data_IF_151219083408
#
_entry.id   IF_151219083408
#
_cell.length_a   1.000
_cell.length_b   1.000
_cell.length_c   1.000
_cell.angle_alpha   90.00
_cell.angle_beta   90.00
_cell.angle_gamma   90.00
#
_symmetry.space_group_name_H-M   'P 1'
#
loop_
_entity.id
_entity.type
_entity.pdbx_description
1 polymer ?
#
# COMPACT_ATOMS: atom_id res chain seq x y z
N UNK A 1 3.96 -2.03 4.90
CA UNK A 1 5.16 -3.03 4.76
C UNK A 1 5.04 -3.70 5.64
N UNK A 2 5.47 -3.63 7.32
CA UNK A 2 5.71 -3.93 8.10
C UNK A 2 4.54 -4.87 8.78
N UNK A 3 2.95 -4.25 9.02
CA UNK A 3 1.95 -5.14 9.04
C UNK A 3 1.73 -6.30 7.80
N UNK A 4 2.11 -6.34 6.97
CA UNK A 4 2.10 -7.21 5.50
C UNK A 4 3.47 -8.17 6.12
N UNK A 5 4.37 -8.12 6.41
CA UNK A 5 5.15 -8.84 6.85
C UNK A 5 4.75 -9.97 7.96
N UNK A 6 4.61 -9.47 8.79
CA UNK A 6 4.08 -9.61 10.41
C UNK A 6 2.86 -10.73 9.80
N UNK A 7 2.04 -10.24 9.17
CA UNK A 7 0.81 -11.13 9.07
C UNK A 7 1.09 -12.30 8.23
N UNK A 8 1.93 -12.51 7.35
CA UNK A 8 2.36 -13.84 5.91
C UNK A 8 3.63 -14.44 6.74
N UNK A 9 4.10 -13.61 7.65
CA UNK A 9 4.91 -14.61 9.11
C UNK A 9 4.44 -15.49 9.54
N UNK A 10 3.72 -15.01 10.44
CA UNK A 10 2.68 -15.55 11.40
C UNK A 10 1.42 -16.36 10.44
N UNK A 11 1.07 -16.19 9.41
CA UNK A 11 -0.11 -16.99 9.13
C UNK A 11 0.75 -18.48 7.95
N UNK A 12 2.10 -18.14 7.83
CA UNK A 12 3.21 -18.95 6.93
C UNK A 12 4.23 -19.75 7.65
N UNK A 13 4.16 -19.50 9.06
CA UNK A 13 4.82 -20.22 9.71
C UNK A 13 5.74 -21.76 9.63
N UNK A 14 4.66 -22.33 9.08
CA UNK A 14 3.87 -23.90 9.11
C UNK A 14 4.61 -24.48 7.87
N UNK A 15 4.21 -23.50 6.57
CA UNK A 15 4.16 -23.87 4.93
C UNK A 15 5.34 -23.85 4.92
N UNK A 16 5.75 -25.13 4.19
CA UNK A 16 7.09 -25.25 3.70
C UNK A 16 7.45 -24.86 2.34
N UNK A 17 6.15 -24.56 1.42
CA UNK A 17 5.90 -23.75 0.10
C UNK A 17 5.88 -22.28 0.00
N UNK A 18 7.17 -22.04 0.26
CA UNK A 18 7.39 -20.46 -0.20
C UNK A 18 6.76 -19.85 -1.43
N UNK A 19 6.49 -20.54 -2.33
CA UNK A 19 5.53 -19.86 -3.58
C UNK A 19 4.21 -19.60 -3.10
N UNK A 20 3.73 -20.56 -2.42
CA UNK A 20 2.40 -20.00 -1.91
C UNK A 20 2.63 -18.64 -1.05
N UNK A 21 3.47 -18.46 0.45
CA UNK A 21 3.64 -17.08 0.93
C UNK A 21 4.06 -16.04 0.14
N UNK A 22 4.38 -16.14 -1.34
CA UNK A 22 4.73 -14.84 -2.06
C UNK A 22 3.62 -14.41 -2.71
N UNK A 23 2.75 -15.31 -3.41
CA UNK A 23 2.02 -15.03 -3.80
C UNK A 23 1.25 -14.44 -3.08
N UNK A 24 0.43 -14.81 -1.42
CA UNK A 24 -0.24 -14.09 -0.74
C UNK A 24 0.24 -12.92 -0.44
N UNK A 25 1.69 -12.67 0.32
CA UNK A 25 2.16 -11.69 0.28
C UNK A 25 1.83 -10.40 -0.52
N UNK A 26 2.23 -10.73 -2.04
CA UNK A 26 1.98 -9.63 -3.05
C UNK A 26 0.84 -9.24 -3.23
N UNK A 27 -0.20 -10.62 -2.86
CA UNK A 27 -1.86 -9.41 -3.17
C UNK A 27 -2.38 -8.73 -1.68
N UNK A 28 -1.89 -9.26 -0.91
CA UNK A 28 -1.85 -8.45 0.73
C UNK A 28 -1.16 -7.44 0.46
N UNK A 29 -0.26 -7.05 0.23
CA UNK A 29 0.73 -6.19 0.15
C UNK A 29 -0.12 -4.76 -0.82
N UNK A 30 0.12 -5.70 -1.72
CA UNK A 30 -0.83 -4.47 -3.26
C UNK A 30 -1.72 -3.56 -2.89
N UNK A 31 -2.86 -4.69 -2.25
CA UNK A 31 -4.44 -4.23 -1.60
C UNK A 31 -3.92 -3.06 -0.46
N UNK A 32 -3.40 -3.95 0.33
CA UNK A 32 -3.22 -2.53 1.68
C UNK A 32 -2.24 -1.11 1.30
N UNK A 33 -1.26 -0.98 0.43
CA UNK A 33 -0.81 -0.15 -0.40
C UNK A 33 -2.01 0.57 -0.80
N UNK A 34 -2.73 0.14 -1.83
CA UNK A 34 -3.59 0.77 -2.91
C UNK A 34 -5.04 1.72 -1.87
N UNK A 35 -5.04 0.94 -0.03
CA UNK A 35 -6.18 1.40 0.32
C UNK A 35 -5.29 2.78 1.27
N UNK A 36 -4.11 2.21 1.14
CA UNK A 36 -2.99 3.81 2.26
C UNK A 36 -3.08 4.64 1.07
N UNK A 37 -2.57 4.60 0.09
CA UNK A 37 -2.65 5.39 -0.80
C UNK A 37 -3.28 6.42 -1.26
N UNK A 38 -4.98 5.33 -1.46
CA UNK A 38 -6.26 6.58 -1.57
C UNK A 38 -6.22 7.18 -0.38
N UNK A 39 -6.22 6.75 0.85
CA UNK A 39 -6.38 7.61 2.11
C UNK A 39 -5.77 8.67 2.14
N UNK A 40 -4.61 8.42 2.04
CA UNK A 40 -2.99 9.67 2.35
C UNK A 40 -3.25 10.71 1.10
N UNK A 41 -3.48 10.07 -0.04
CA UNK A 41 -3.64 11.11 -1.14
C UNK A 41 -4.86 12.02 -1.87
N UNK A 42 -6.38 11.55 -1.23
CA UNK A 42 -7.02 11.86 -1.52
C UNK A 42 -7.38 13.77 -1.58
N UNK A 43 -7.71 13.99 -0.04
CA UNK A 43 -8.22 15.65 0.35
C UNK A 43 -6.77 16.22 -0.03
N UNK A 44 -5.14 15.76 -0.14
CA UNK A 44 -4.41 16.63 -0.54
C UNK A 44 -4.47 16.85 -2.11
N UNK A 45 -4.87 15.65 -2.65
CA UNK A 45 -4.93 15.88 -4.06
C UNK A 45 -6.30 16.89 -4.48
N UNK A 46 -7.40 17.31 -4.00
CA UNK A 46 -8.79 17.94 -4.12
C UNK A 46 -8.22 19.22 -3.78
N UNK A 47 -7.22 19.59 -2.62
CA UNK A 47 -6.55 21.25 -2.44
C UNK A 47 -5.55 21.26 -3.60
N UNK A 48 -4.65 20.24 -4.22
CA UNK A 48 -4.05 20.81 -5.44
C UNK A 48 -4.78 21.50 -6.60
N UNK A 49 -5.43 20.13 -7.24
CA UNK A 49 -5.72 20.06 -8.17
C UNK A 49 -6.42 21.72 -8.43
N UNK A 50 -7.79 21.63 -7.17
CA UNK A 50 -8.06 22.98 -6.95
C UNK A 50 -7.42 24.35 -7.12
N UNK A 51 -6.46 24.31 -6.01
CA UNK A 51 -5.45 25.47 -6.09
C UNK A 51 -4.89 25.53 -7.58
N UNK A 52 -4.29 24.49 -8.03
CA UNK A 52 -3.81 25.10 -9.76
C UNK A 52 -4.58 25.48 -10.76
N UNK A 53 -5.70 24.93 -10.56
CA UNK A 53 -6.99 25.32 -11.30
C UNK A 53 -6.99 27.01 -11.10
N UNK A 54 -7.05 27.46 -9.94
CA UNK A 54 -7.49 28.64 -9.85
C UNK A 54 -6.85 29.50 -10.26
N UNK A 55 -5.09 29.20 -10.04
CA UNK A 55 -4.19 29.53 -10.41
C UNK A 55 -4.09 30.08 -12.14
N UNK A 56 -4.45 28.78 -12.31
CA UNK A 56 -4.32 28.72 -14.26
C UNK A 56 -5.70 29.59 -14.80
N UNK A 57 -6.64 29.81 -14.03
CA UNK A 57 -7.60 30.09 -14.42
C UNK A 57 -7.34 32.05 -14.46
N UNK A 58 -7.06 32.42 -13.15
CA UNK A 58 -6.20 33.93 -13.07
C UNK A 58 -5.19 34.13 -13.45
N UNK A 59 -4.49 33.33 -14.02
CA UNK A 59 -3.30 33.93 -15.09
C UNK A 59 -3.99 34.14 -16.76
N UNK A 60 -4.55 32.92 -17.10
CA UNK A 60 -5.76 33.25 -18.38
C UNK A 60 -6.97 34.87 -18.64
N UNK A 61 -7.25 34.68 -17.23
CA UNK A 61 -8.49 35.78 -17.23
C UNK A 61 -7.78 37.01 -16.47
N UNK A 62 -6.64 37.92 -16.99
CA UNK A 62 -5.99 39.12 -15.87
C UNK A 62 -7.40 39.90 -15.31
N UNK A 63 -8.26 40.55 -15.99
CA UNK A 63 -9.34 41.32 -15.59
C UNK A 63 -10.15 41.14 -15.65
N UNK A 64 -10.63 39.27 -14.93
CA UNK A 64 -12.01 39.12 -14.38
C UNK A 64 -12.84 39.60 -13.79
N UNK A 65 -13.99 39.92 -13.73
CA UNK A 65 -15.24 40.63 -13.42
C UNK A 65 -15.06 39.95 -11.78
N UNK A 66 -15.69 40.64 -10.65
CA UNK A 66 -16.39 39.59 -9.67
C UNK A 66 -16.70 38.21 -9.78
N UNK A 67 -17.86 38.31 -10.37
CA UNK A 67 -18.89 36.99 -11.08
C UNK A 67 -18.00 36.51 -11.90
N UNK A 68 -17.33 36.50 -12.46
CA UNK A 68 -16.35 35.76 -12.79
C UNK A 68 -15.27 34.96 -12.17
N UNK A 69 -14.84 35.38 -11.03
CA UNK A 69 -14.14 35.20 -9.68
C UNK A 69 -14.71 33.68 -9.16
N UNK A 70 -16.10 34.26 -8.99
CA UNK A 70 -16.79 33.01 -8.37
C UNK A 70 -17.18 31.81 -9.28
N UNK A 71 -17.89 32.06 -10.26
CA UNK A 71 -17.11 31.02 -11.13
C UNK A 71 -16.49 30.61 -11.62
N UNK A 72 -15.07 30.80 -11.46
CA UNK A 72 -13.69 30.14 -11.22
C UNK A 72 -13.36 29.02 -9.81
N UNK A 73 -13.86 30.01 -8.63
CA UNK A 73 -14.28 29.19 -7.82
C UNK A 73 -14.31 27.56 -7.68
N UNK A 74 -16.10 27.89 -8.03
CA UNK A 74 -16.81 27.06 -8.26
C UNK A 74 -16.50 26.01 -9.11
N UNK A 75 -15.83 26.56 -10.64
CA UNK A 75 -15.43 25.73 -11.42
C UNK A 75 -14.36 24.51 -11.02
N UNK A 76 -13.70 25.46 -10.19
CA UNK A 76 -12.32 24.83 -9.72
C UNK A 76 -12.45 23.78 -8.85
N UNK A 77 -13.19 23.73 -7.63
CA UNK A 77 -13.81 23.21 -6.91
C UNK A 77 -14.29 21.84 -7.53
N UNK A 78 -15.54 22.34 -8.40
CA UNK A 78 -16.32 20.62 -9.00
C UNK A 78 -15.40 19.83 -9.81
N UNK A 79 -14.41 20.61 -10.89
CA UNK A 79 -13.54 19.87 -11.62
C UNK A 79 -12.46 18.92 -10.98
N UNK A 80 -12.09 19.65 -9.70
CA UNK A 80 -10.95 18.78 -8.80
C UNK A 80 -11.63 17.53 -8.17
N UNK A 81 -13.11 17.73 -7.87
CA UNK A 81 -14.04 16.60 -7.20
C UNK A 81 -14.26 15.20 -8.55
N UNK A 82 -14.44 15.84 -9.39
CA UNK A 82 -14.95 14.92 -10.71
C UNK A 82 -13.59 14.42 -10.92
N UNK A 83 -12.50 14.99 -10.98
CA UNK A 83 -11.23 14.14 -11.30
C UNK A 83 -10.12 13.44 -10.37
N UNK A 84 -10.79 13.60 -8.76
CA UNK A 84 -9.78 13.13 -7.70
C UNK A 84 -9.55 11.75 -8.17
N UNK A 85 -10.69 10.97 -8.02
CA UNK A 85 -10.97 9.83 -8.22
C UNK A 85 -9.62 9.45 -9.14
N UNK A 86 -9.44 9.87 -10.60
CA UNK A 86 -8.73 9.26 -11.34
C UNK A 86 -7.58 9.51 -10.93
N UNK A 87 -7.17 10.65 -10.91
CA UNK A 87 -5.34 10.81 -10.58
C UNK A 87 -5.08 10.43 -8.75
N UNK A 88 -6.32 9.71 -8.14
CA UNK A 88 -6.01 8.66 -6.87
C UNK A 88 -5.86 7.73 -7.34
N UNK A 89 -6.26 7.20 -8.46
CA UNK A 89 -6.27 5.98 -8.91
C UNK A 89 -4.83 5.67 -9.62
N UNK A 90 -4.33 6.74 -10.59
CA UNK A 90 -2.72 6.55 -10.80
C UNK A 90 -1.71 6.75 -9.75
N UNK A 91 -1.89 7.63 -8.58
CA UNK A 91 -1.09 7.51 -7.47
C UNK A 91 -0.91 6.04 -7.08
N UNK A 92 -2.43 5.26 -6.78
CA UNK A 92 -1.76 3.80 -6.53
C UNK A 92 -1.53 2.74 -7.14
N UNK A 93 -2.08 2.85 -8.27
CA UNK A 93 -1.47 2.14 -9.20
C UNK A 93 0.26 2.59 -9.61
N UNK A 94 1.08 3.28 -9.09
CA UNK A 94 2.28 3.65 -9.12
C UNK A 94 2.76 3.25 -7.55
N UNK A 95 2.00 3.67 -6.83
CA UNK A 95 2.67 2.86 -5.09
C UNK A 95 2.24 1.21 -5.25
N UNK A 96 1.61 0.53 -5.96
CA UNK A 96 1.29 -0.75 -5.73
C UNK A 96 2.26 -1.16 -6.53
N UNK A 97 2.60 -1.01 -7.69
CA UNK A 97 4.02 -1.65 -8.98
C UNK A 97 5.13 -1.07 -8.25
N UNK A 98 5.19 -0.50 -7.22
CA UNK A 98 6.90 -0.52 -6.25
C UNK A 98 6.28 -0.98 -5.39
N UNK A 99 5.47 -1.86 -4.78
CA UNK A 99 5.37 -2.00 -3.50
C UNK A 99 5.50 -3.87 -3.71
N UNK A 100 5.62 -4.27 -5.15
CA UNK A 100 5.68 -5.57 -5.03
C UNK A 100 7.04 -6.74 -5.37
N UNK A 101 7.92 -5.49 -5.85
CA UNK A 101 9.28 -5.72 -5.64
C UNK A 101 10.08 -5.48 -4.15
N UNK A 102 9.67 -4.57 -3.56
CA UNK A 102 9.91 -4.18 -2.09
C UNK A 102 9.44 -5.21 -1.47
N UNK A 103 8.38 -5.88 -1.58
CA UNK A 103 7.80 -6.98 -1.03
C UNK A 103 8.84 -8.38 -0.75
N UNK A 104 9.24 -8.36 -2.17
CA UNK A 104 9.97 -9.53 -2.80
C UNK A 104 11.59 -9.64 -1.81
N UNK A 105 12.22 -8.55 -1.66
CA UNK A 105 13.18 -7.92 -1.06
C UNK A 105 13.12 -8.53 0.86
N UNK A 106 11.97 -7.99 1.50
CA UNK A 106 11.37 -8.50 2.80
C UNK A 106 12.00 -9.93 2.76
N UNK A 107 10.66 -10.31 1.68
CA UNK A 107 10.53 -11.95 2.11
C UNK A 107 12.13 -12.80 1.78
N UNK A 108 12.68 -12.44 1.18
CA UNK A 108 14.33 -13.16 1.05
C UNK A 108 15.05 -13.25 2.18
N UNK A 109 14.99 -12.05 2.82
CA UNK A 109 15.15 -12.63 4.40
C UNK A 109 14.63 -13.65 5.29
N UNK A 110 13.06 -13.36 4.98
CA UNK A 110 11.93 -13.90 5.64
C UNK A 110 12.18 -15.64 5.34
N UNK A 111 12.60 -15.71 4.48
CA UNK A 111 12.99 -17.37 3.47
C UNK A 111 14.25 -18.11 4.13
N UNK A 112 14.87 -17.80 3.94
CA UNK A 112 15.85 -18.28 4.94
C UNK A 112 15.67 -18.24 6.31
N UNK A 113 15.41 -17.56 7.18
CA UNK A 113 15.25 -18.01 8.47
C UNK A 113 13.64 -19.02 8.65
N UNK A 114 12.83 -18.92 7.62
CA UNK A 114 11.79 -20.04 7.79
C UNK A 114 12.33 -21.14 7.37
N UNK A 115 13.45 -21.75 6.39
CA UNK A 115 13.71 -22.85 6.48
C UNK A 115 14.95 -23.42 7.51
N UNK A 116 15.84 -22.23 7.79
CA UNK A 116 16.07 -22.87 9.06
C UNK A 116 15.85 -22.81 10.29
N UNK A 117 14.10 -22.42 10.59
CA UNK A 117 13.37 -22.78 11.81
C UNK A 117 12.77 -23.92 11.13
N UNK A 118 12.29 -24.51 10.17
CA UNK A 118 11.54 -25.67 9.50
C UNK A 118 12.83 -26.94 9.33
N UNK A 119 13.84 -26.58 9.03
CA UNK A 119 15.42 -27.46 9.54
C UNK A 119 15.43 -27.75 10.81
N UNK A 120 15.63 -26.69 11.23
CA UNK A 120 15.37 -27.16 13.00
C UNK A 120 13.95 -27.47 13.48
N UNK A 121 13.14 -27.39 13.29
CA UNK A 121 11.94 -27.98 14.05
C UNK A 121 12.00 -29.80 13.62
N UNK A 122 12.31 -29.97 11.51
CA UNK A 122 12.16 -30.59 11.34
C UNK A 122 13.17 -32.18 11.68
N UNK A 123 14.26 -31.58 12.64
CA UNK A 123 15.23 -32.61 13.00
C UNK A 123 14.65 -33.52 13.99
N UNK A 124 15.07 -34.48 14.18
CA UNK A 124 14.37 -35.38 14.71
C UNK A 124 14.50 -35.32 16.67
N UNK A 125 15.47 -34.72 17.15
CA UNK A 125 15.34 -34.24 18.62
C UNK A 125 15.14 -32.62 18.95
N UNK A 126 14.34 -32.15 17.77
CA UNK A 126 13.76 -30.65 18.02
C UNK A 126 12.58 -30.88 18.20
N UNK A 127 11.44 -31.67 17.35
CA UNK A 127 10.24 -31.85 17.19
C UNK A 127 9.69 -32.19 18.53
N UNK A 128 10.30 -32.92 19.36
CA UNK A 128 10.28 -33.53 21.10
C UNK A 128 9.93 -32.31 21.80
N UNK A 129 11.30 -30.92 22.06
CA UNK A 129 11.15 -29.79 22.36
C UNK A 129 9.72 -28.77 22.06
N UNK A 130 9.61 -28.93 21.04
CA UNK A 130 8.71 -27.68 19.92
C UNK A 130 7.71 -28.21 20.73
N UNK A 131 7.27 -29.66 20.85
CA UNK A 131 6.00 -30.32 21.55
C UNK A 131 5.56 -30.11 22.77
N UNK A 132 6.60 -30.31 23.78
CA UNK A 132 6.81 -29.52 25.00
C UNK A 132 6.40 -28.26 25.08
N UNK A 133 6.94 -27.46 24.35
CA UNK A 133 6.76 -25.94 24.75
C UNK A 133 5.40 -25.33 24.40
N UNK A 134 4.43 -26.13 23.21
CA UNK A 134 3.13 -25.81 22.87
C UNK A 134 2.37 -26.20 23.87
N UNK A 135 2.67 -27.63 24.42
CA UNK A 135 1.46 -28.12 25.35
C UNK A 135 1.93 -27.27 26.71
N UNK A 136 2.58 -26.66 27.53
CA UNK A 136 2.87 -25.74 28.00
C UNK A 136 2.44 -26.39 29.57
N UNK A 137 3.62 -27.77 29.54
CA UNK A 137 3.60 -28.24 31.28
C UNK A 137 5.45 -27.72 31.38
#
# INVERSE_FOLDING_TARGET
MTTCEQIVRKDFALDSEESRMRVAAHHMMRNLTAGMAMITCREPLLMSIATNLKNSFATALRAASPQQREMMEQAAAQLAQDNCELACCFIQKTAVEKAGPEMDKRLATVSTWLVMALAILCSPPVIHLCLFSLIGI
#
